data_IF_186050039091
#
_entry.id   IF_186050039091
#
_cell.length_a   1.000
_cell.length_b   1.000
_cell.length_c   1.000
_cell.angle_alpha   90.00
_cell.angle_beta   90.00
_cell.angle_gamma   90.00
#
_symmetry.space_group_name_H-M   'P 1'
#
loop_
_entity.id
_entity.type
_entity.pdbx_description
1 polymer ?
#
# COMPACT_ATOMS: atom_id res chain seq x y z
N UNK A 1 -4.75 15.99 -10.07
CA UNK A 1 -3.32 16.96 -9.48
C UNK A 1 -3.50 16.83 -8.01
N UNK A 2 -2.16 16.43 -7.10
CA UNK A 2 -2.51 16.02 -5.72
C UNK A 2 -1.36 17.63 -4.86
N UNK A 3 -2.02 18.31 -4.61
CA UNK A 3 -1.61 19.70 -3.31
C UNK A 3 -1.84 19.73 -2.64
N UNK A 4 -0.41 20.11 -2.04
CA UNK A 4 -0.72 19.77 -0.48
C UNK A 4 -0.38 21.51 -0.11
N UNK A 5 -1.76 21.66 0.74
CA UNK A 5 -2.00 22.89 1.34
C UNK A 5 -1.15 23.41 2.40
N UNK A 6 -1.17 24.27 3.00
CA UNK A 6 -0.72 24.86 4.10
C UNK A 6 -1.79 24.12 5.26
N UNK A 7 -1.22 24.04 6.72
CA UNK A 7 -2.00 23.57 7.75
C UNK A 7 -2.49 21.47 7.51
N UNK A 8 -1.85 20.95 6.52
CA UNK A 8 -1.72 19.81 6.30
C UNK A 8 -2.89 19.53 5.91
N UNK A 9 -3.63 20.19 4.94
CA UNK A 9 -4.86 20.17 3.91
C UNK A 9 -4.40 19.43 2.88
N UNK A 10 -4.68 18.29 2.11
CA UNK A 10 -4.03 17.66 0.76
C UNK A 10 -5.54 17.38 0.04
N UNK A 11 -5.23 18.04 -1.28
CA UNK A 11 -6.26 17.83 -2.08
C UNK A 11 -5.79 16.34 -2.37
N UNK A 12 -6.60 14.91 -2.77
CA UNK A 12 -6.49 13.79 -2.95
C UNK A 12 -6.99 14.10 -4.41
N UNK A 13 -6.33 12.90 -5.53
CA UNK A 13 -6.97 12.59 -6.59
C UNK A 13 -8.44 11.68 -6.82
N UNK A 14 -9.35 12.15 -7.42
CA UNK A 14 -10.36 11.48 -7.50
C UNK A 14 -10.43 10.19 -7.71
N UNK A 15 -9.11 9.38 -8.13
CA UNK A 15 -8.87 8.28 -7.83
C UNK A 15 -8.96 7.44 -6.72
N UNK A 16 -8.28 8.31 -5.40
CA UNK A 16 -7.69 8.04 -4.65
C UNK A 16 -9.25 8.54 -3.87
N UNK A 17 -9.91 9.05 -3.77
CA UNK A 17 -11.39 9.58 -3.15
C UNK A 17 -12.14 8.03 -3.22
N UNK A 18 -12.18 7.80 -4.45
CA UNK A 18 -12.89 6.55 -4.86
C UNK A 18 -12.29 5.29 -4.14
N UNK A 19 -10.79 5.27 -3.95
CA UNK A 19 -10.51 4.29 -3.28
C UNK A 19 -10.69 3.89 -1.83
N UNK A 20 -10.92 5.27 -1.33
CA UNK A 20 -11.22 5.54 0.17
C UNK A 20 -12.81 5.06 0.39
N UNK A 21 -13.38 5.66 -0.41
CA UNK A 21 -14.67 5.21 -0.51
C UNK A 21 -15.39 3.65 -0.65
N UNK A 22 -14.45 2.99 -1.75
CA UNK A 22 -14.72 1.78 -2.06
C UNK A 22 -14.42 0.83 -0.80
N UNK A 23 -13.20 1.29 0.17
CA UNK A 23 -12.51 0.36 0.97
C UNK A 23 -12.84 1.28 2.82
N UNK A 24 -14.10 2.39 2.74
CA UNK A 24 -14.72 2.82 3.49
C UNK A 24 -13.25 3.01 4.74
N UNK A 25 -12.21 3.77 4.48
CA UNK A 25 -11.30 4.33 5.24
C UNK A 25 -10.94 5.63 5.14
N UNK A 26 -10.57 6.25 6.48
CA UNK A 26 -10.67 7.51 6.47
C UNK A 26 -9.00 7.31 6.25
N UNK A 27 -8.32 8.50 5.56
CA UNK A 27 -6.54 8.49 5.48
C UNK A 27 -6.53 9.88 6.59
N UNK A 28 -5.45 9.32 7.73
CA UNK A 28 -4.64 10.58 8.45
C UNK A 28 -3.50 10.40 7.28
N UNK A 29 -3.16 11.52 6.84
CA UNK A 29 -1.82 12.15 6.31
C UNK A 29 -1.14 12.83 7.62
N UNK A 30 0.52 12.61 7.83
CA UNK A 30 1.60 13.19 8.02
C UNK A 30 1.80 14.60 7.90
N UNK A 31 2.08 15.79 9.11
CA UNK A 31 2.46 16.83 8.60
C UNK A 31 3.68 16.84 7.79
N UNK A 32 3.70 17.60 6.89
CA UNK A 32 5.72 17.96 6.63
C UNK A 32 6.51 18.53 7.65
N UNK A 33 7.62 17.83 7.95
CA UNK A 33 8.32 17.81 8.98
C UNK A 33 8.28 17.16 10.27
N UNK A 34 7.09 16.78 10.06
CA UNK A 34 6.45 16.30 11.39
C UNK A 34 6.80 14.30 11.87
N UNK A 35 8.32 14.06 11.67
CA UNK A 35 8.72 12.46 11.65
C UNK A 35 7.93 11.89 12.87
N UNK A 36 7.57 12.46 14.37
CA UNK A 36 7.49 11.89 15.06
C UNK A 36 5.97 11.17 15.20
N UNK A 37 5.06 11.68 14.19
CA UNK A 37 3.77 10.87 13.97
C UNK A 37 3.98 9.88 13.35
N UNK A 38 4.90 9.48 12.89
CA UNK A 38 5.80 8.16 12.15
C UNK A 38 5.89 6.69 13.59
N UNK A 39 6.12 7.60 14.51
CA UNK A 39 6.85 6.98 15.91
C UNK A 39 6.22 5.27 16.00
N UNK A 40 5.06 5.15 15.49
CA UNK A 40 4.35 3.78 15.65
C UNK A 40 5.53 2.89 14.84
N UNK A 41 5.03 3.28 13.18
CA UNK A 41 5.09 2.41 12.42
C UNK A 41 6.61 1.93 12.43
N UNK A 42 7.70 3.04 12.86
CA UNK A 42 9.19 3.16 12.47
C UNK A 42 9.52 2.04 13.95
N UNK A 43 8.69 2.11 15.30
CA UNK A 43 9.50 1.51 16.04
C UNK A 43 9.02 0.00 15.99
N UNK A 44 7.98 -0.30 14.90
CA UNK A 44 7.09 -1.56 14.40
C UNK A 44 7.89 -2.63 13.79
N UNK A 45 8.65 -1.52 12.92
CA UNK A 45 9.66 -1.80 12.03
C UNK A 45 11.15 -1.93 12.68
N UNK A 46 11.73 -1.29 13.22
CA UNK A 46 13.08 -1.38 13.92
C UNK A 46 12.70 -3.20 14.76
N UNK A 47 11.73 -3.40 15.53
CA UNK A 47 11.47 -4.17 16.26
C UNK A 47 11.56 -5.80 15.45
N UNK A 48 10.73 -5.40 14.00
CA UNK A 48 10.75 -6.81 12.92
C UNK A 48 12.20 -6.85 12.72
N UNK A 49 13.05 -5.71 12.15
CA UNK A 49 14.65 -5.95 11.86
C UNK A 49 15.17 -6.30 13.67
N UNK A 50 15.09 -6.24 14.28
CA UNK A 50 16.04 -6.77 15.63
C UNK A 50 15.79 -7.99 16.29
N UNK A 51 14.09 -8.67 15.58
CA UNK A 51 13.77 -9.86 16.72
C UNK A 51 14.05 -10.48 15.39
N UNK A 52 13.95 -10.60 14.09
CA UNK A 52 13.25 -11.52 13.17
C UNK A 52 14.30 -11.44 11.88
N UNK A 53 15.28 -10.71 11.98
CA UNK A 53 16.12 -10.84 10.90
C UNK A 53 17.90 -10.14 11.26
N UNK A 54 17.95 -10.94 12.66
CA UNK A 54 19.13 -10.88 13.36
C UNK A 54 19.34 -12.75 13.89
N UNK A 55 20.45 -13.01 13.21
CA UNK A 55 21.31 -12.47 12.69
C UNK A 55 20.63 -12.65 11.15
N UNK A 56 21.62 -11.59 10.42
CA UNK A 56 20.60 -11.15 9.28
C UNK A 56 20.18 -12.20 8.72
N UNK A 57 19.09 -13.20 7.93
CA UNK A 57 18.81 -14.19 7.41
C UNK A 57 18.97 -14.23 5.90
N UNK A 58 19.87 -14.88 5.22
CA UNK A 58 20.11 -15.38 3.61
C UNK A 58 19.11 -16.15 3.42
N UNK A 59 18.50 -15.37 2.15
CA UNK A 59 17.80 -16.16 1.20
C UNK A 59 17.97 -15.99 -0.20
N UNK A 60 17.81 -16.89 -1.22
CA UNK A 60 18.16 -17.09 -2.22
C UNK A 60 16.96 -16.76 -3.28
N UNK A 61 15.75 -16.50 -2.85
CA UNK A 61 14.61 -15.68 -3.48
C UNK A 61 14.10 -14.72 -2.57
N UNK A 62 13.20 -13.69 -3.24
CA UNK A 62 12.20 -13.06 -2.51
C UNK A 62 11.12 -13.47 -1.99
N UNK A 63 10.65 -14.56 -2.87
CA UNK A 63 9.37 -15.31 -1.75
C UNK A 63 10.05 -16.20 -0.76
N UNK A 64 11.09 -16.61 -0.78
CA UNK A 64 11.90 -17.50 0.69
C UNK A 64 11.62 -16.44 1.19
N UNK A 65 12.30 -14.84 1.35
CA UNK A 65 12.53 -14.01 2.41
C UNK A 65 11.08 -13.61 2.79
N UNK A 66 9.96 -13.33 1.80
CA UNK A 66 8.53 -13.79 2.40
C UNK A 66 7.63 -14.60 3.25
N UNK A 67 8.01 -15.35 2.73
CA UNK A 67 7.55 -16.70 3.66
C UNK A 67 7.73 -16.51 5.28
N UNK A 68 9.07 -16.46 5.00
CA UNK A 68 9.76 -16.30 6.35
C UNK A 68 9.49 -15.07 7.73
N UNK A 69 9.28 -14.31 6.71
CA UNK A 69 8.63 -13.14 7.36
C UNK A 69 7.42 -13.18 8.05
N UNK A 70 6.44 -13.58 7.19
CA UNK A 70 4.73 -14.09 7.35
C UNK A 70 4.63 -14.69 8.76
N UNK A 71 5.92 -15.99 8.48
CA UNK A 71 5.53 -16.86 9.39
C UNK A 71 6.53 -16.07 10.91
N UNK A 72 7.25 -15.35 10.67
CA UNK A 72 7.29 -14.79 12.17
C UNK A 72 6.48 -13.44 12.67
N UNK A 73 6.17 -12.89 11.46
CA UNK A 73 4.63 -12.68 11.75
C UNK A 73 3.22 -13.27 12.92
N UNK A 74 3.29 -14.23 12.11
CA UNK A 74 2.14 -15.38 12.38
C UNK A 74 2.75 -16.10 13.95
N UNK A 75 4.31 -15.57 14.73
CA UNK A 75 4.31 -16.29 15.39
C UNK A 75 4.20 -15.22 16.66
N UNK A 76 4.77 -14.21 16.21
CA UNK A 76 4.93 -12.82 17.53
C UNK A 76 3.26 -12.63 17.83
N UNK A 77 2.43 -13.16 17.13
CA UNK A 77 0.72 -13.08 17.46
C UNK A 77 1.00 -13.69 18.61
N UNK A 78 1.64 -15.06 19.28
CA UNK A 78 1.71 -15.54 20.35
C UNK A 78 2.02 -15.05 22.00
N UNK A 79 2.91 -13.68 21.43
CA UNK A 79 3.56 -12.87 22.51
C UNK A 79 2.37 -11.92 23.55
N UNK A 80 3.09 -12.41 24.73
CA UNK A 80 1.51 -11.33 25.58
C UNK A 80 2.23 -9.84 25.23
N UNK A 81 0.79 -9.06 25.00
CA UNK A 81 0.22 -8.02 24.74
C UNK A 81 0.97 -7.05 26.54
N UNK A 82 1.56 -5.67 25.67
CA UNK A 82 2.81 -5.29 26.74
C UNK A 82 1.54 -4.86 27.57
N UNK A 83 0.47 -3.99 27.73
CA UNK A 83 -0.33 -3.69 29.07
C UNK A 83 -1.96 -4.90 29.34
N UNK A 84 -2.30 -5.66 28.34
CA UNK A 84 -3.33 -6.26 28.79
C UNK A 84 -2.64 -7.63 29.23
N UNK A 85 -1.69 -8.24 29.02
CA UNK A 85 -1.08 -9.49 29.39
C UNK A 85 -1.76 -10.75 29.28
N UNK A 86 -2.35 -11.09 28.26
CA UNK A 86 -3.04 -11.96 26.93
C UNK A 86 -2.47 -11.60 25.80
N UNK A 87 -2.76 -12.92 25.27
CA UNK A 87 -2.08 -12.63 23.41
C UNK A 87 -2.43 -12.17 22.58
N UNK A 88 -1.39 -11.68 22.03
CA UNK A 88 -1.98 -10.92 20.93
C UNK A 88 -2.87 -11.43 19.81
N UNK A 89 -2.50 -12.77 19.60
CA UNK A 89 -3.87 -13.85 18.99
C UNK A 89 -4.80 -13.56 19.57
N UNK A 90 -5.13 -13.52 20.54
CA UNK A 90 -6.64 -13.59 21.34
C UNK A 90 -7.37 -12.62 21.31
N UNK A 91 -6.48 -11.72 21.71
CA UNK A 91 -7.25 -10.04 20.75
C UNK A 91 -7.70 -9.84 19.56
N UNK A 92 -6.70 -10.32 19.08
CA UNK A 92 -6.96 -10.01 17.52
C UNK A 92 -8.46 -11.00 17.26
N UNK A 93 -8.65 -11.90 17.37
CA UNK A 93 -10.12 -12.86 17.45
C UNK A 93 -10.74 -12.74 18.34
N UNK A 94 -11.07 -11.66 18.78
CA UNK A 94 -12.02 -10.67 19.88
C UNK A 94 -12.37 -9.63 18.86
N UNK A 95 -11.41 -9.08 18.34
CA UNK A 95 -11.88 -7.82 17.59
C UNK A 95 -12.31 -8.25 16.07
N UNK A 96 -11.72 -8.85 15.86
CA UNK A 96 -11.88 -9.91 13.82
C UNK A 96 -13.27 -9.66 13.20
N UNK A 97 -14.42 -10.14 14.49
CA UNK A 97 -15.80 -10.23 14.21
C UNK A 97 -16.42 -8.78 14.44
N UNK A 98 -15.98 -7.75 14.69
CA UNK A 98 -16.07 -6.62 14.64
C UNK A 98 -15.84 -5.59 13.59
N UNK A 99 -14.99 -6.53 13.12
CA UNK A 99 -14.59 -5.29 11.21
C UNK A 99 -15.23 -5.52 10.50
N UNK A 100 -15.61 -3.99 10.41
CA UNK A 100 -16.13 -3.99 8.30
C UNK A 100 -15.99 -5.22 7.16
N UNK A 101 -16.41 -5.66 6.59
CA UNK A 101 -16.52 -6.40 5.53
C UNK A 101 -15.70 -5.75 4.20
N UNK A 102 -15.24 -6.71 3.90
CA UNK A 102 -14.44 -6.02 2.79
C UNK A 102 -15.18 -6.12 1.58
N UNK A 103 -15.18 -5.12 0.36
CA UNK A 103 -16.44 -4.91 -0.71
C UNK A 103 -15.94 -6.57 -1.41
N UNK A 104 -16.48 -7.07 -2.03
CA UNK A 104 -16.47 -8.27 -2.75
C UNK A 104 -15.48 -8.32 -4.09
N UNK A 105 -16.19 -7.70 -4.57
CA UNK A 105 -15.30 -7.24 -6.06
C UNK A 105 -14.25 -6.18 -5.43
N UNK A 106 -12.83 -6.22 -5.91
CA UNK A 106 -11.60 -5.49 -5.75
C UNK A 106 -11.74 -4.14 -6.45
N UNK A 107 -10.96 -3.11 -5.88
CA UNK A 107 -11.12 -1.75 -6.50
C UNK A 107 -10.16 -1.78 -7.72
N UNK A 108 -10.43 -1.75 -8.89
CA UNK A 108 -9.63 -1.51 -10.01
C UNK A 108 -8.31 -0.10 -10.11
N UNK A 109 -7.27 -0.09 -9.35
CA UNK A 109 -6.34 0.59 -9.08
C UNK A 109 -5.71 0.92 -10.16
N UNK A 110 -5.96 1.08 -11.56
CA UNK A 110 -5.67 1.33 -12.63
C UNK A 110 -6.58 1.99 -13.49
N UNK A 111 -6.25 3.10 -14.53
CA UNK A 111 -7.28 3.72 -15.76
C UNK A 111 -6.65 3.52 -16.71
N UNK A 112 -7.80 2.83 -17.60
CA UNK A 112 -7.69 2.42 -18.98
C UNK A 112 -8.08 3.72 -19.65
N UNK A 113 -7.75 3.84 -20.93
CA UNK A 113 -7.93 5.10 -21.37
C UNK A 113 -7.59 4.59 -23.29
N UNK A 114 -8.32 4.89 -23.59
CA UNK A 114 -8.38 4.91 -24.87
C UNK A 114 -7.45 5.78 -25.87
N UNK A 115 -6.28 5.80 -26.81
CA UNK A 115 -5.21 6.69 -27.45
C UNK A 115 -5.61 5.95 -28.88
N UNK A 116 -5.56 7.51 -29.59
CA UNK A 116 -5.10 6.77 -30.91
C UNK A 116 -3.54 7.20 -31.24
N UNK A 117 -2.91 6.23 -32.28
CA UNK A 117 -1.24 6.46 -32.46
C UNK A 117 -1.33 7.17 -33.64
N UNK A 118 -0.22 8.05 -33.30
CA UNK A 118 -0.13 9.35 -34.07
C UNK A 118 1.09 8.76 -34.97
N UNK A 119 1.25 9.85 -36.09
CA UNK A 119 2.15 9.32 -37.84
C UNK A 119 3.21 8.86 -37.43
N UNK A 120 3.74 9.05 -35.81
CA UNK A 120 4.95 8.55 -35.29
C UNK A 120 4.78 7.09 -34.48
N UNK A 121 3.72 6.73 -34.64
CA UNK A 121 3.85 5.24 -34.36
C UNK A 121 3.87 5.60 -32.74
N UNK A 122 3.49 6.67 -32.11
CA UNK A 122 3.61 6.67 -30.51
C UNK A 122 1.69 6.90 -30.00
N UNK A 123 1.76 7.11 -28.72
CA UNK A 123 0.74 7.50 -28.11
C UNK A 123 1.10 8.62 -26.94
N UNK A 124 0.34 9.40 -26.72
CA UNK A 124 0.65 10.37 -25.62
C UNK A 124 -0.45 9.97 -23.99
N UNK A 125 0.47 9.64 -23.36
CA UNK A 125 -0.09 8.73 -22.23
C UNK A 125 0.64 9.51 -20.71
N UNK A 126 -0.37 10.80 -20.08
CA UNK A 126 -0.11 11.32 -18.58
C UNK A 126 1.41 11.88 -19.36
N UNK A 127 1.41 12.89 -20.10
CA UNK A 127 2.43 13.57 -20.98
C UNK A 127 3.38 12.86 -21.20
N UNK A 128 3.62 11.61 -21.56
CA UNK A 128 4.75 11.00 -21.72
C UNK A 128 4.16 10.44 -23.19
N UNK A 129 5.47 10.70 -24.20
CA UNK A 129 5.05 9.53 -25.63
C UNK A 129 5.55 8.43 -25.44
N UNK A 130 4.76 7.19 -25.65
CA UNK A 130 5.02 5.98 -25.62
C UNK A 130 5.01 5.17 -27.07
N UNK A 131 6.14 4.98 -27.57
CA UNK A 131 6.03 4.26 -28.71
C UNK A 131 5.70 3.01 -28.89
N UNK A 132 4.38 2.47 -30.03
CA UNK A 132 4.23 1.47 -30.09
C UNK A 132 4.32 0.97 -31.38
N UNK A 133 5.70 -0.03 -31.22
CA UNK A 133 6.39 -0.38 -32.47
C UNK A 133 5.44 -1.65 -33.48
N UNK A 134 4.53 -1.99 -32.26
CA UNK A 134 3.55 -3.05 -33.25
C UNK A 134 2.30 -2.20 -33.63
N UNK A 135 1.59 -1.28 -33.40
CA UNK A 135 0.79 -0.76 -34.29
C UNK A 135 0.89 0.14 -35.05
N UNK A 136 -0.17 0.34 -36.05
CA UNK A 136 -0.10 1.22 -37.18
C UNK A 136 -0.33 2.67 -36.89
N UNK A 137 0.20 3.70 -37.35
CA UNK A 137 -0.27 5.14 -37.12
C UNK A 137 -2.13 5.11 -37.68
N UNK A 138 -2.42 5.98 -36.76
CA UNK A 138 -4.00 5.64 -36.54
C UNK A 138 -5.24 4.39 -35.98
N UNK A 139 -4.33 3.65 -35.49
CA UNK A 139 -4.95 2.75 -34.74
C UNK A 139 -5.23 3.10 -33.20
N UNK A 140 -6.77 2.66 -33.06
CA UNK A 140 -7.46 2.82 -31.77
C UNK A 140 -6.98 1.77 -30.83
N UNK A 141 -6.18 1.69 -30.05
CA UNK A 141 -5.85 1.26 -28.82
C UNK A 141 -6.10 1.58 -27.22
#
# INVERSE_FOLDING_TARGET
>A
MVTIGTEGNRQCTDAFLRFQSHYRFESVFCNPARGNEKGHVENKVGYARRNWCVPLPIFTTHEALATSLIQQAERDMERPHYSKQTLIQQLWQEEKPQLLQLPITPYEVFRLDSARVNHYGEIRFDGTALALPQCRPGDQV
#
